data_IF_478047014296
#
_entry.id   IF_478047014296
#
_cell.length_a   1.000
_cell.length_b   1.000
_cell.length_c   1.000
_cell.angle_alpha   90.00
_cell.angle_beta   90.00
_cell.angle_gamma   90.00
#
_symmetry.space_group_name_H-M   'P 1'
#
loop_
_entity.id
_entity.type
_entity.pdbx_description
1 polymer ?
#
# COMPACT_ATOMS: atom_id res chain seq x y z
N UNK A 1 5.09 -6.24 22.31
CA UNK A 1 4.27 -5.56 21.60
C UNK A 1 3.42 -6.44 21.17
N UNK A 2 1.99 -6.16 21.81
CA UNK A 2 1.19 -7.21 21.25
C UNK A 2 0.54 -6.74 19.90
N UNK A 3 0.96 -7.69 18.53
CA UNK A 3 0.27 -7.36 17.29
C UNK A 3 -0.98 -7.96 17.06
N UNK A 4 -1.81 -6.88 17.59
CA UNK A 4 -3.21 -6.51 17.42
C UNK A 4 -3.86 -6.99 15.82
N UNK A 5 -4.93 -7.43 15.67
CA UNK A 5 -5.19 -7.86 14.26
C UNK A 5 -5.32 -6.33 13.28
N UNK A 6 -4.57 -7.23 11.87
CA UNK A 6 -5.30 -5.84 10.72
C UNK A 6 -5.55 -6.33 9.68
N UNK A 7 -6.47 -5.92 9.18
CA UNK A 7 -7.39 -6.65 7.92
C UNK A 7 -7.57 -5.28 6.96
N UNK A 8 -7.49 -5.65 5.45
CA UNK A 8 -7.64 -4.12 4.52
C UNK A 8 -8.41 -5.17 3.46
N UNK A 9 -9.82 -4.30 2.97
CA UNK A 9 -10.75 -5.23 2.47
C UNK A 9 -11.76 -4.19 2.04
N UNK A 10 -11.81 -4.17 0.13
CA UNK A 10 -12.22 -3.52 -0.51
C UNK A 10 -13.67 -4.18 -0.95
N UNK A 11 -14.70 -2.50 -0.69
CA UNK A 11 -15.94 -2.85 -0.65
C UNK A 11 -16.29 -1.56 -1.65
N UNK A 12 -16.44 -2.22 -3.15
CA UNK A 12 -17.13 -1.10 -3.96
C UNK A 12 -15.59 -0.03 -4.29
N UNK A 13 -16.10 1.02 -4.21
CA UNK A 13 -14.96 2.07 -4.74
C UNK A 13 -14.23 2.71 -3.38
N UNK A 14 -14.77 1.29 -2.16
CA UNK A 14 -13.42 2.28 -1.09
C UNK A 14 -12.79 0.72 -0.64
N UNK A 15 -11.41 1.19 -0.21
CA UNK A 15 -10.75 0.13 0.79
C UNK A 15 -10.91 0.51 2.55
N UNK A 16 -11.05 -0.83 2.87
CA UNK A 16 -11.46 -0.54 4.29
C UNK A 16 -10.01 -1.33 5.00
N UNK A 17 -9.15 0.08 5.79
CA UNK A 17 -7.86 -1.06 6.77
C UNK A 17 -8.83 -1.19 8.09
N UNK A 18 -8.92 -2.37 8.89
CA UNK A 18 -9.62 -2.02 10.28
C UNK A 18 -8.71 -3.24 11.09
N UNK A 19 -9.36 -3.31 12.23
CA UNK A 19 -8.72 -4.60 13.34
C UNK A 19 -8.11 -3.93 14.44
N UNK A 20 -7.63 -4.49 15.57
CA UNK A 20 -7.51 -3.86 16.70
C UNK A 20 -6.14 -3.49 16.78
N UNK A 21 -5.49 -3.82 15.94
CA UNK A 21 -4.09 -3.41 15.69
C UNK A 21 -3.66 -1.91 14.96
N UNK A 22 -5.18 -1.71 14.48
CA UNK A 22 -5.25 -0.59 13.11
C UNK A 22 -5.36 0.70 14.23
N UNK A 23 -3.95 1.75 13.97
CA UNK A 23 -3.80 2.70 14.72
C UNK A 23 -4.86 3.99 13.78
N UNK A 24 -6.27 4.92 14.51
CA UNK A 24 -6.69 6.01 14.01
C UNK A 24 -5.11 6.60 13.53
N UNK A 25 -4.26 7.25 14.08
CA UNK A 25 -2.92 8.09 13.26
C UNK A 25 -2.85 7.83 11.91
N UNK A 26 -2.93 6.60 11.69
CA UNK A 26 -3.13 6.04 10.32
C UNK A 26 -3.97 7.21 8.76
N UNK A 27 -5.32 7.71 9.46
CA UNK A 27 -6.01 7.97 8.86
C UNK A 27 -5.65 9.20 9.38
N UNK A 28 -5.45 9.70 10.43
CA UNK A 28 -5.78 11.02 10.54
C UNK A 28 -4.09 11.73 9.97
N UNK A 29 -3.19 11.10 9.84
CA UNK A 29 -1.84 11.35 9.40
C UNK A 29 -2.24 11.66 7.59
N UNK A 30 -3.54 10.82 7.36
CA UNK A 30 -3.71 10.54 5.79
C UNK A 30 -4.75 11.82 5.51
N UNK A 31 -5.78 12.71 6.66
CA UNK A 31 -6.29 13.71 7.11
C UNK A 31 -5.53 14.82 7.11
N UNK A 32 -4.57 15.04 8.33
CA UNK A 32 -3.94 16.16 7.72
C UNK A 32 -2.58 16.32 6.46
N UNK A 33 -1.80 15.68 6.37
CA UNK A 33 -1.52 15.12 4.88
C UNK A 33 -2.50 15.77 3.90
N UNK A 34 -3.48 15.37 3.54
CA UNK A 34 -4.65 16.07 2.67
C UNK A 34 -4.98 17.20 2.91
N UNK A 35 -4.94 17.80 4.28
CA UNK A 35 -5.65 19.01 4.71
C UNK A 35 -3.95 20.47 4.07
N UNK A 36 -3.26 19.85 4.59
CA UNK A 36 -2.15 20.71 5.11
C UNK A 36 -0.81 20.74 3.82
N UNK A 37 -0.99 19.51 2.82
CA UNK A 37 -0.35 19.57 1.51
C UNK A 37 -0.66 18.93 0.82
N UNK A 38 -0.46 19.11 -0.39
CA UNK A 38 -1.24 18.95 -1.75
C UNK A 38 -0.75 17.59 -2.54
N UNK A 39 0.11 16.45 -1.81
CA UNK A 39 0.54 15.33 -2.35
C UNK A 39 -0.74 14.58 -2.07
N UNK A 40 -0.51 14.03 -3.48
CA UNK A 40 -2.25 12.75 -3.70
C UNK A 40 -1.91 11.69 -2.74
N UNK A 41 -3.02 11.82 -1.86
CA UNK A 41 -3.31 10.39 -0.97
C UNK A 41 -4.51 10.01 -1.12
N UNK A 42 -4.86 8.62 -1.05
CA UNK A 42 -6.19 8.48 -1.15
C UNK A 42 -7.29 9.24 0.03
N UNK A 43 -8.42 9.35 -0.59
CA UNK A 43 -10.04 10.16 0.08
C UNK A 43 -9.38 9.28 1.47
N UNK A 44 -9.97 9.80 2.76
CA UNK A 44 -10.43 9.26 3.78
C UNK A 44 -11.40 9.50 3.97
N UNK A 45 -12.35 8.64 3.99
CA UNK A 45 -13.96 8.92 3.92
C UNK A 45 -14.74 8.48 5.29
N UNK A 46 -14.11 7.84 6.66
CA UNK A 46 -14.11 7.46 7.60
C UNK A 46 -13.27 7.27 8.86
N UNK A 47 -13.20 7.41 9.70
CA UNK A 47 -12.09 7.01 11.09
C UNK A 47 -13.17 6.63 11.98
N UNK A 48 -13.15 4.98 12.42
CA UNK A 48 -14.29 5.33 13.62
C UNK A 48 -13.51 3.91 14.40
N UNK A 49 -13.90 3.44 15.60
CA UNK A 49 -13.71 2.48 16.46
C UNK A 49 -14.54 1.59 16.93
N UNK A 50 -14.75 0.31 17.65
CA UNK A 50 -16.15 -0.06 17.59
C UNK A 50 -15.50 -1.19 18.89
N UNK A 51 -16.31 -1.55 19.96
CA UNK A 51 -15.64 -2.15 20.53
C UNK A 51 -15.92 -3.75 20.49
N UNK A 52 -15.12 -4.42 20.44
CA UNK A 52 -15.00 -6.32 19.87
C UNK A 52 -14.64 -7.00 21.04
N UNK A 53 -15.37 -7.72 21.50
CA UNK A 53 -15.19 -9.05 22.40
C UNK A 53 -14.01 -9.87 22.02
N UNK A 54 -12.77 -9.36 22.71
CA UNK A 54 -11.53 -10.19 22.00
C UNK A 54 -12.38 -12.22 21.68
N UNK A 55 -11.93 -12.46 20.71
CA UNK A 55 -11.95 -14.55 20.47
C UNK A 55 -11.23 -15.11 21.63
N UNK A 56 -10.61 -14.37 22.45
CA UNK A 56 -9.35 -15.46 23.32
C UNK A 56 -9.80 -15.12 24.78
N UNK A 57 -10.34 -13.60 25.23
CA UNK A 57 -10.01 -13.01 26.67
C UNK A 57 -11.44 -12.67 26.85
N UNK A 58 -12.36 -12.49 27.79
CA UNK A 58 -13.74 -11.64 28.34
C UNK A 58 -13.14 -9.76 28.40
N UNK A 59 -11.99 -9.68 27.19
CA UNK A 59 -12.03 -8.09 27.48
C UNK A 59 -12.43 -7.45 25.88
N UNK A 60 -12.71 -6.63 26.50
CA UNK A 60 -13.87 -5.77 25.42
C UNK A 60 -12.36 -4.81 24.54
N UNK A 61 -11.79 -5.09 23.15
CA UNK A 61 -10.72 -4.50 22.02
C UNK A 61 -11.66 -3.53 21.60
N UNK A 62 -10.49 -2.41 20.99
CA UNK A 62 -10.76 -0.96 20.22
C UNK A 62 -10.66 -2.01 18.71
N UNK A 63 -11.64 -2.23 17.76
CA UNK A 63 -11.54 -2.24 16.65
C UNK A 63 -11.55 -1.09 15.66
N UNK A 64 -9.93 -0.21 15.71
CA UNK A 64 -10.25 0.47 14.05
C UNK A 64 -10.94 0.18 13.28
N UNK A 65 -11.63 1.19 12.41
CA UNK A 65 -11.61 1.02 11.15
C UNK A 65 -11.29 2.75 10.06
N UNK A 66 -10.76 2.53 8.79
CA UNK A 66 -10.01 3.19 8.31
C UNK A 66 -10.52 3.42 6.80
N UNK A 67 -11.92 4.27 6.50
CA UNK A 67 -12.37 4.03 4.74
C UNK A 67 -11.91 4.63 4.10
N UNK A 68 -10.93 4.54 3.39
CA UNK A 68 -10.44 5.44 2.07
C UNK A 68 -10.70 4.87 0.83
N UNK A 69 -10.20 5.89 0.01
CA UNK A 69 -10.81 5.87 -1.89
C UNK A 69 -9.63 4.72 -2.40
N UNK A 70 -10.07 3.56 -2.71
CA UNK A 70 -9.42 2.43 -3.53
C UNK A 70 -9.07 3.40 -4.90
N UNK A 71 -8.06 3.36 -5.24
CA UNK A 71 -7.08 4.27 -6.19
C UNK A 71 -6.72 3.13 -7.04
N UNK A 72 -7.27 3.28 -8.30
CA UNK A 72 -7.70 1.67 -9.15
C UNK A 72 -6.14 2.05 -9.55
N UNK A 73 -5.50 2.88 -10.13
CA UNK A 73 -4.19 3.07 -10.60
C UNK A 73 -2.64 2.67 -9.91
N UNK A 74 -2.61 2.29 -8.89
CA UNK A 74 -1.61 1.69 -8.61
C UNK A 74 -1.46 0.12 -8.85
N UNK A 75 -0.88 -0.41 -9.40
CA UNK A 75 0.69 -0.06 -9.83
C UNK A 75 0.49 0.36 -11.18
N UNK A 76 1.85 0.78 -11.23
CA UNK A 76 2.37 1.72 -13.27
C UNK A 76 2.86 0.08 -13.83
N UNK A 77 2.68 -0.56 -14.91
CA UNK A 77 2.95 -1.61 -15.65
C UNK A 77 4.19 -1.28 -16.01
N UNK A 78 5.27 -0.37 -16.63
CA UNK A 78 6.34 -0.52 -17.12
C UNK A 78 7.33 0.22 -15.84
N UNK A 79 8.66 0.43 -16.32
CA UNK A 79 9.25 1.34 -15.16
C UNK A 79 9.60 2.72 -16.05
N UNK A 80 8.66 2.53 -17.43
CA UNK A 80 8.68 4.08 -18.02
C UNK A 80 7.50 4.53 -17.56
N UNK A 81 6.18 3.96 -17.29
CA UNK A 81 5.23 4.17 -16.85
C UNK A 81 5.33 4.73 -15.69
N UNK A 82 5.98 4.22 -14.25
CA UNK A 82 6.52 4.45 -13.39
C UNK A 82 7.47 5.89 -13.50
N UNK A 83 8.35 5.91 -13.89
CA UNK A 83 9.46 6.88 -14.03
C UNK A 83 8.73 8.09 -14.53
N UNK A 84 7.70 8.06 -15.82
CA UNK A 84 6.87 8.70 -16.16
C UNK A 84 5.86 9.25 -15.39
N UNK A 85 5.18 8.60 -14.20
CA UNK A 85 4.24 8.73 -12.73
C UNK A 85 4.83 9.85 -12.38
N UNK A 86 6.20 9.00 -12.09
CA UNK A 86 7.22 9.60 -11.22
C UNK A 86 7.59 11.29 -11.37
N UNK A 87 8.10 11.60 -12.82
CA UNK A 87 8.30 12.65 -13.11
C UNK A 87 6.89 13.76 -13.36
N UNK A 88 5.61 12.89 -13.80
CA UNK A 88 4.64 13.73 -14.13
C UNK A 88 4.32 14.28 -12.43
N UNK A 89 4.25 13.38 -11.15
CA UNK A 89 4.20 13.58 -10.00
C UNK A 89 4.86 14.56 -9.98
N UNK A 90 6.49 14.94 -9.94
CA UNK A 90 7.12 15.75 -9.34
C UNK A 90 7.75 17.16 -10.26
N UNK A 91 6.84 17.08 -11.43
CA UNK A 91 6.56 18.08 -12.39
C UNK A 91 5.45 18.51 -11.30
N UNK A 92 4.24 17.96 -10.99
CA UNK A 92 2.94 18.36 -10.66
C UNK A 92 2.94 18.68 -9.25
N UNK A 93 4.34 18.14 -8.60
CA UNK A 93 4.34 18.69 -6.83
C UNK A 93 5.21 20.02 -6.82
N UNK A 94 6.33 20.23 -7.76
CA UNK A 94 7.09 21.46 -7.81
C UNK A 94 7.49 22.15 -8.90
N UNK A 95 7.38 23.00 -9.70
CA UNK A 95 7.60 23.66 -11.11
C UNK A 95 8.80 23.96 -11.44
N UNK A 96 9.65 24.73 -9.60
CA UNK A 96 11.23 24.96 -9.92
C UNK A 96 11.99 23.87 -10.41
N UNK A 97 11.31 22.89 -10.46
CA UNK A 97 12.26 21.26 -10.36
C UNK A 97 11.86 20.74 -12.19
N UNK A 98 11.28 21.66 -13.18
CA UNK A 98 11.33 21.16 -14.65
C UNK A 98 12.43 21.22 -15.42
N UNK A 99 13.58 21.82 -15.11
CA UNK A 99 14.67 21.70 -15.54
C UNK A 99 15.63 20.32 -14.92
N UNK A 100 15.49 19.85 -13.71
CA UNK A 100 15.88 18.57 -12.84
C UNK A 100 14.48 17.89 -13.93
N UNK A 101 13.35 17.88 -13.98
CA UNK A 101 12.45 16.65 -14.80
C UNK A 101 12.27 16.36 -15.76
N UNK A 102 13.02 17.52 -16.34
CA UNK A 102 13.29 17.50 -18.22
C UNK A 102 14.44 16.63 -18.00
N UNK A 103 15.73 16.88 -17.13
CA UNK A 103 16.95 16.51 -16.81
C UNK A 103 16.68 14.86 -17.08
N UNK A 104 15.76 14.31 -16.03
CA UNK A 104 15.07 13.06 -15.72
C UNK A 104 14.48 12.22 -16.06
N UNK A 105 13.88 12.95 -17.06
CA UNK A 105 13.44 12.95 -18.01
C UNK A 105 14.08 11.86 -19.21
N UNK A 106 14.84 12.75 -19.81
CA UNK A 106 16.40 12.54 -20.36
C UNK A 106 16.96 11.29 -19.40
N UNK A 107 17.24 11.22 -18.30
CA UNK A 107 18.44 10.03 -17.47
C UNK A 107 18.24 9.22 -17.15
N UNK A 108 16.69 9.06 -16.51
CA UNK A 108 15.87 7.90 -16.19
C UNK A 108 15.78 7.10 -17.05
N UNK A 109 15.68 6.95 -18.00
CA UNK A 109 15.28 5.91 -19.35
C UNK A 109 16.60 5.49 -19.71
N UNK A 110 18.20 6.24 -19.28
CA UNK A 110 19.20 5.72 -19.80
C UNK A 110 19.96 5.03 -18.54
N UNK A 111 19.60 5.57 -17.16
CA UNK A 111 20.14 5.21 -15.95
C UNK A 111 19.45 3.97 -15.40
N UNK A 112 18.53 4.52 -15.02
CA UNK A 112 16.89 3.29 -14.40
C UNK A 112 16.10 2.57 -15.53
N UNK A 113 17.15 1.45 -16.37
CA UNK A 113 16.60 1.06 -17.72
C UNK A 113 16.92 -0.46 -17.43
N UNK A 114 16.15 -0.78 -18.02
CA UNK A 114 16.39 -2.66 -18.18
C UNK A 114 16.55 -3.58 -17.00
N UNK A 115 15.36 -2.56 -15.94
CA UNK A 115 14.87 -3.34 -15.07
C UNK A 115 13.34 -3.49 -14.58
N UNK A 116 12.96 -4.09 -13.89
CA UNK A 116 11.37 -3.93 -13.32
C UNK A 116 11.20 -3.23 -12.49
N UNK A 117 9.82 -1.61 -12.87
CA UNK A 117 10.30 -1.36 -11.57
C UNK A 117 9.58 -1.75 -10.14
N UNK A 118 10.38 -2.39 -9.06
CA UNK A 118 10.36 -2.64 -8.09
C UNK A 118 10.12 -1.86 -6.88
N UNK A 119 8.65 -1.91 -6.63
CA UNK A 119 8.23 -1.61 -5.44
C UNK A 119 9.49 -1.73 -3.89
N UNK A 120 9.79 -0.89 -3.37
CA UNK A 120 10.86 -0.63 -2.26
C UNK A 120 9.99 -0.17 -1.05
N UNK A 121 9.45 -1.20 -0.24
CA UNK A 121 8.55 -0.77 0.79
C UNK A 121 8.83 -0.04 2.26
N UNK A 122 10.57 0.12 2.31
CA UNK A 122 10.62 1.23 3.08
C UNK A 122 10.57 0.34 4.59
N UNK A 123 9.63 -0.81 4.82
CA UNK A 123 10.09 -0.95 6.12
C UNK A 123 9.28 -2.68 5.85
N UNK A 124 10.10 -3.31 5.17
CA UNK A 124 10.41 -4.78 4.86
C UNK A 124 10.62 -6.07 6.24
N UNK A 125 9.33 -5.95 6.55
CA UNK A 125 9.50 -7.04 8.06
C UNK A 125 8.51 -7.74 7.81
N UNK A 126 9.18 -8.62 8.71
CA UNK A 126 8.19 -10.25 8.78
C UNK A 126 6.60 -10.17 8.89
N UNK A 127 6.52 -8.90 9.41
CA UNK A 127 4.89 -8.59 9.90
C UNK A 127 4.11 -8.40 8.70
N UNK A 128 5.07 -7.72 7.53
CA UNK A 128 4.22 -7.57 6.41
C UNK A 128 4.42 -8.76 4.90
N UNK A 129 4.68 -9.72 5.70
CA UNK A 129 5.40 -10.72 4.46
C UNK A 129 4.54 -11.97 4.61
N UNK A 130 3.00 -12.51 3.48
CA UNK A 130 2.25 -13.35 3.76
C UNK A 130 2.38 -14.59 2.93
N UNK A 131 2.87 -15.72 3.53
CA UNK A 131 3.03 -17.38 2.84
C UNK A 131 1.72 -17.68 1.85
N UNK A 132 1.97 -18.42 1.30
CA UNK A 132 0.77 -19.03 0.40
C UNK A 132 1.02 -20.49 -0.01
N UNK A 133 0.96 -21.31 0.92
CA UNK A 133 1.16 -22.96 0.00
C UNK A 133 0.75 -23.27 -0.70
N UNK A 134 1.34 -24.10 -1.79
CA UNK A 134 0.68 -24.14 -3.17
C UNK A 134 0.27 -26.01 -3.20
N UNK A 135 -0.60 -26.23 -3.76
CA UNK A 135 -0.37 -27.49 -3.76
C UNK A 135 0.28 -28.38 -4.55
N UNK A 136 0.89 -29.51 -4.42
CA UNK A 136 1.84 -29.94 -4.96
C UNK A 136 1.56 -30.54 -7.01
N UNK A 137 1.97 -30.02 -7.83
CA UNK A 137 2.24 -29.97 -9.33
C UNK A 137 2.04 -31.28 -9.70
N UNK A 138 1.70 -32.26 -10.41
CA UNK A 138 0.95 -33.66 -10.85
C UNK A 138 2.32 -33.89 -11.33
N UNK A 139 3.20 -33.42 -11.67
CA UNK A 139 4.83 -34.32 -11.92
C UNK A 139 5.20 -34.51 -10.04
N UNK A 140 5.01 -33.76 -9.32
CA UNK A 140 5.59 -34.15 -7.91
C UNK A 140 4.66 -34.95 -7.11
N UNK A 141 3.33 -35.55 -8.25
CA UNK A 141 2.83 -35.96 -7.58
C UNK A 141 2.87 -37.69 -8.45
N UNK A 142 3.58 -37.93 -9.27
CA UNK A 142 3.69 -39.39 -10.34
C UNK A 142 5.05 -39.31 -9.73
N UNK A 143 5.94 -38.64 -9.12
CA UNK A 143 7.40 -38.88 -8.69
C UNK A 143 7.28 -39.62 -6.83
N UNK A 144 5.96 -39.46 -6.20
CA UNK A 144 6.03 -40.14 -5.19
C UNK A 144 4.79 -40.99 -5.31
N UNK A 145 4.64 -41.89 -6.53
CA UNK A 145 4.41 -43.04 -6.31
C UNK A 145 5.02 -44.13 -7.21
N UNK A 146 6.51 -44.10 -7.08
CA UNK A 146 7.39 -45.24 -7.06
C UNK A 146 8.11 -45.83 -6.36
#
# INVERSE_FOLDING_TARGET
MQIGARRLVRVGPYMIKYGTGVSPIEGENMLFVKRETMVPVPLVYAIYSIKKMSRNTTIEEDCTYIVMEYLEDGPFDTERELNEAMCRKSIYNNSRMAEKAEFYGRAFPAVLKGHAPVFTHGDFQRKNIIIRNRAPTEVQRLEARG
#
